data_IF_763325452180
#
_entry.id   IF_763325452180
#
_cell.length_a   1.000
_cell.length_b   1.000
_cell.length_c   1.000
_cell.angle_alpha   90.00
_cell.angle_beta   90.00
_cell.angle_gamma   90.00
#
_symmetry.space_group_name_H-M   'P 1'
#
loop_
_entity.id
_entity.type
_entity.pdbx_description
1 polymer ?
#
# COMPACT_ATOMS: atom_id res chain seq x y z
N UNK A 1 -21.17 13.27 2.07
CA UNK A 1 -20.50 14.72 1.59
C UNK A 1 -18.90 14.61 1.63
N UNK A 2 -18.53 14.14 3.19
CA UNK A 2 -16.74 14.07 3.21
C UNK A 2 -16.05 12.89 2.74
N UNK A 3 -16.58 11.42 2.40
CA UNK A 3 -16.61 10.53 2.06
C UNK A 3 -16.21 10.55 0.50
N UNK A 4 -16.95 11.42 -0.20
CA UNK A 4 -16.63 12.06 -1.91
C UNK A 4 -16.16 12.58 -1.28
N UNK A 5 -15.52 13.94 -1.23
CA UNK A 5 -14.85 14.86 -1.20
C UNK A 5 -13.40 14.00 -1.17
N UNK A 6 -12.95 13.27 0.16
CA UNK A 6 -11.94 12.50 0.32
C UNK A 6 -11.18 11.58 -1.10
N UNK A 7 -12.56 10.92 -1.55
CA UNK A 7 -12.49 10.10 -3.14
C UNK A 7 -11.49 10.85 -3.65
N UNK A 8 -12.41 12.14 -4.03
CA UNK A 8 -11.70 13.49 -5.21
C UNK A 8 -10.40 13.57 -5.16
N UNK A 9 -10.37 13.99 -3.81
CA UNK A 9 -8.89 14.17 -3.10
C UNK A 9 -8.13 13.21 -3.23
N UNK A 10 -8.64 12.00 -3.15
CA UNK A 10 -7.96 10.59 -3.71
C UNK A 10 -7.29 10.48 -4.69
N UNK A 11 -8.32 10.92 -5.59
CA UNK A 11 -7.87 10.96 -7.19
C UNK A 11 -6.79 12.07 -7.91
N UNK A 12 -7.37 13.21 -6.98
CA UNK A 12 -6.26 14.35 -7.37
C UNK A 12 -4.79 13.81 -7.21
N UNK A 13 -4.47 13.81 -6.13
CA UNK A 13 -3.54 13.08 -5.22
C UNK A 13 -2.51 11.77 -6.17
N UNK A 14 -3.34 11.12 -6.95
CA UNK A 14 -2.73 9.93 -7.83
C UNK A 14 -2.70 10.84 -8.93
N UNK A 15 -3.16 11.95 -9.85
CA UNK A 15 -2.14 12.35 -10.92
C UNK A 15 -1.38 13.69 -10.37
N UNK A 16 -1.66 14.22 -9.16
CA UNK A 16 -0.31 15.59 -8.94
C UNK A 16 0.95 14.38 -8.74
N UNK A 17 0.74 13.35 -8.02
CA UNK A 17 1.64 12.60 -7.76
C UNK A 17 2.63 11.87 -8.44
N UNK A 18 1.59 11.66 -10.06
CA UNK A 18 2.37 10.84 -10.89
C UNK A 18 3.76 11.07 -11.76
N UNK A 19 4.41 12.02 -11.81
CA UNK A 19 5.61 12.96 -11.70
C UNK A 19 7.02 11.89 -10.58
N UNK A 20 6.34 11.94 -9.73
CA UNK A 20 6.97 11.38 -8.05
C UNK A 20 6.75 9.78 -8.82
N UNK A 21 5.38 9.22 -8.81
CA UNK A 21 5.35 8.09 -9.27
C UNK A 21 6.37 7.31 -10.10
N UNK A 22 6.21 8.30 -11.43
CA UNK A 22 7.48 7.76 -12.64
C UNK A 22 9.03 7.69 -11.95
N UNK A 23 9.11 8.40 -11.34
CA UNK A 23 10.54 8.89 -10.72
C UNK A 23 10.90 7.61 -9.75
N UNK A 24 9.73 7.27 -9.07
CA UNK A 24 10.24 5.89 -7.91
C UNK A 24 10.40 4.84 -8.70
N UNK A 25 9.60 4.40 -9.61
CA UNK A 25 9.30 3.30 -10.70
C UNK A 25 10.44 3.40 -11.55
N UNK A 26 11.23 4.71 -12.16
CA UNK A 26 12.57 4.61 -12.61
C UNK A 26 13.43 4.09 -11.84
N UNK A 27 13.90 4.56 -10.58
CA UNK A 27 14.74 4.34 -9.38
C UNK A 27 14.93 2.51 -8.98
N UNK A 28 13.50 2.01 -8.83
CA UNK A 28 13.11 0.63 -8.89
C UNK A 28 13.99 -0.53 -9.87
N UNK A 29 13.30 0.41 -11.25
CA UNK A 29 13.84 -0.30 -12.58
C UNK A 29 15.40 -0.52 -12.55
N UNK A 30 15.85 0.37 -12.40
CA UNK A 30 17.65 0.80 -12.70
C UNK A 30 18.55 0.03 -10.81
N UNK A 31 17.62 -0.96 -10.33
CA UNK A 31 18.28 -1.24 -9.12
C UNK A 31 18.49 -0.63 -7.70
N UNK A 32 17.28 1.01 -7.59
CA UNK A 32 17.73 1.14 -6.58
C UNK A 32 16.76 1.26 -5.74
N UNK A 33 16.30 -0.19 -5.67
CA UNK A 33 14.82 -0.32 -4.67
C UNK A 33 14.65 0.66 -3.58
N UNK A 34 15.75 0.55 -2.94
CA UNK A 34 15.77 1.46 -1.42
C UNK A 34 15.61 2.91 -1.52
N UNK A 35 15.88 3.64 -2.65
CA UNK A 35 15.47 4.99 -3.01
C UNK A 35 14.03 4.84 -2.93
N UNK A 36 13.19 3.98 -4.13
CA UNK A 36 12.10 4.71 -4.15
C UNK A 36 11.42 3.69 -3.21
N UNK A 37 11.64 3.04 -2.28
CA UNK A 37 11.00 2.65 -1.03
C UNK A 37 11.21 3.93 0.45
N UNK A 38 12.01 5.01 0.21
CA UNK A 38 12.21 5.96 0.64
C UNK A 38 11.28 7.36 0.66
N UNK A 39 10.96 6.53 -0.64
CA UNK A 39 9.81 7.43 -1.70
C UNK A 39 8.51 7.26 -1.30
N UNK A 40 8.06 6.12 -1.17
CA UNK A 40 7.23 5.26 -1.06
C UNK A 40 6.45 5.59 0.63
N UNK A 41 7.76 5.23 1.42
CA UNK A 41 7.56 5.40 3.46
C UNK A 41 7.35 6.39 3.17
N UNK A 42 7.57 7.79 2.98
CA UNK A 42 7.07 9.10 3.35
C UNK A 42 5.56 9.33 2.82
N UNK A 43 5.33 9.27 1.40
CA UNK A 43 4.30 9.99 0.07
C UNK A 43 2.91 9.27 0.97
N UNK A 44 3.36 8.13 0.64
CA UNK A 44 2.03 7.22 0.64
C UNK A 44 1.56 7.37 2.30
N UNK A 45 2.05 7.45 3.39
CA UNK A 45 1.42 7.56 4.36
C UNK A 45 0.86 9.27 4.58
N UNK A 46 1.59 9.97 4.71
CA UNK A 46 1.59 11.42 4.16
C UNK A 46 -0.01 11.49 3.47
N UNK A 47 -0.08 10.92 2.19
CA UNK A 47 -1.42 10.98 1.80
C UNK A 47 -2.29 10.28 2.19
N UNK A 48 -2.32 8.82 2.79
CA UNK A 48 -3.24 8.45 3.16
C UNK A 48 -3.92 9.06 4.56
N UNK A 49 -2.87 9.88 5.82
CA UNK A 49 -3.39 10.93 6.22
C UNK A 49 -3.94 11.80 6.12
N UNK A 50 -4.14 12.79 4.43
CA UNK A 50 -4.55 13.65 4.32
C UNK A 50 -6.35 13.01 4.15
N UNK A 51 -6.09 12.01 3.05
CA UNK A 51 -7.50 11.24 3.08
C UNK A 51 -8.17 10.73 4.58
N UNK A 52 -8.10 10.34 5.68
CA UNK A 52 -8.30 10.36 6.71
C UNK A 52 -9.06 11.08 7.34
N UNK A 53 -8.05 12.47 7.86
CA UNK A 53 -8.23 13.92 7.97
C UNK A 53 -9.52 14.37 7.23
N UNK A 54 -9.73 14.38 6.03
CA UNK A 54 -10.77 14.96 5.32
C UNK A 54 -11.87 13.93 6.23
N UNK A 55 -11.74 12.71 5.41
CA UNK A 55 -13.06 12.06 6.18
C UNK A 55 -13.64 12.07 7.46
N UNK A 56 -12.96 13.40 8.58
CA UNK A 56 -12.97 13.25 9.74
C UNK A 56 -12.93 11.80 10.57
N UNK A 57 -11.88 10.99 9.86
CA UNK A 57 -11.30 10.05 11.07
C UNK A 57 -10.26 9.93 11.69
N UNK A 58 -9.90 9.49 12.82
CA UNK A 58 -9.05 9.57 14.21
C UNK A 58 -8.65 8.69 14.10
N UNK A 59 -7.35 8.23 14.17
CA UNK A 59 -6.86 6.75 13.81
C UNK A 59 -5.82 7.16 15.47
N UNK A 60 -5.89 5.88 16.26
CA UNK A 60 -5.36 5.93 17.55
C UNK A 60 -5.07 4.25 17.42
N UNK A 61 -3.78 3.78 17.99
CA UNK A 61 -3.17 3.14 17.69
C UNK A 61 -2.75 2.71 19.22
N UNK A 62 -2.73 1.88 19.43
CA UNK A 62 -1.86 0.81 20.78
C UNK A 62 -0.75 -0.06 20.39
N UNK A 63 0.12 -0.16 20.88
CA UNK A 63 0.71 -1.56 20.91
C UNK A 63 1.88 -1.69 19.77
N UNK A 64 2.42 -0.86 19.15
CA UNK A 64 3.30 -0.52 18.54
C UNK A 64 4.92 -0.47 18.67
N UNK A 65 4.97 -0.90 20.23
CA UNK A 65 5.98 -1.69 20.69
C UNK A 65 6.00 -3.42 20.62
N UNK A 66 5.10 -3.87 20.24
CA UNK A 66 4.94 -5.39 19.97
C UNK A 66 5.12 -5.36 18.70
N UNK A 67 5.09 -4.57 17.62
CA UNK A 67 5.53 -4.95 16.58
C UNK A 67 7.40 -5.55 16.34
N UNK A 68 7.14 -6.72 15.65
CA UNK A 68 8.08 -7.48 15.26
C UNK A 68 9.46 -6.77 14.59
N UNK A 69 10.73 -6.73 14.89
CA UNK A 69 12.04 -5.90 14.53
C UNK A 69 12.41 -6.28 13.33
N UNK A 70 12.00 -7.77 12.47
CA UNK A 70 11.83 -7.95 11.25
C UNK A 70 10.62 -8.27 10.53
N UNK A 71 10.91 -8.68 9.50
CA UNK A 71 9.05 -9.08 8.21
C UNK A 71 8.42 -9.76 8.76
N UNK A 72 7.27 -9.74 8.64
CA UNK A 72 6.15 -9.88 9.15
C UNK A 72 5.01 -9.94 8.46
N UNK A 73 4.10 -11.14 8.95
CA UNK A 73 3.13 -10.96 7.70
C UNK A 73 1.71 -10.58 8.91
N UNK A 74 1.38 -9.85 8.63
CA UNK A 74 0.10 -8.75 9.37
C UNK A 74 -1.37 -9.42 8.40
N UNK A 75 -1.91 -9.92 9.62
CA UNK A 75 -3.47 -10.17 9.27
C UNK A 75 -4.49 -9.64 10.17
N UNK A 76 -5.06 -9.00 9.62
CA UNK A 76 -6.60 -8.16 10.34
C UNK A 76 -7.81 -8.83 9.88
N UNK A 77 -8.55 -7.92 10.67
CA UNK A 77 -10.19 -8.30 10.13
C UNK A 77 -10.49 -6.55 9.29
N UNK A 78 -10.96 -7.17 8.06
CA UNK A 78 -11.05 -6.36 6.78
C UNK A 78 -12.59 -5.94 6.97
N UNK A 79 -13.06 -4.58 7.22
CA UNK A 79 -14.28 -4.39 7.57
C UNK A 79 -14.66 -3.34 6.25
N UNK A 80 -13.79 -2.61 6.31
CA UNK A 80 -14.14 -1.43 5.41
C UNK A 80 -13.01 -1.12 4.32
N UNK A 81 -12.76 0.02 2.99
CA UNK A 81 -12.07 0.14 2.35
C UNK A 81 -11.30 1.08 3.29
N UNK A 82 -11.70 1.92 4.30
CA UNK A 82 -11.04 2.87 4.73
C UNK A 82 -9.77 2.34 5.82
N UNK A 83 -9.82 0.86 6.18
CA UNK A 83 -9.08 0.21 6.85
C UNK A 83 -7.58 0.34 5.78
N UNK A 84 -7.67 0.03 4.94
CA UNK A 84 -6.49 0.35 3.88
C UNK A 84 -5.78 1.24 3.87
N UNK A 85 -6.57 2.83 3.86
CA UNK A 85 -5.46 4.20 4.47
C UNK A 85 -5.06 4.09 6.06
N UNK A 86 -5.23 3.42 6.90
CA UNK A 86 -5.41 3.33 8.51
C UNK A 86 -4.19 2.31 8.38
N UNK A 87 -3.91 1.53 8.02
CA UNK A 87 -2.90 0.33 8.31
C UNK A 87 -1.94 1.15 7.50
N UNK A 88 -1.67 1.71 6.22
CA UNK A 88 -0.59 2.36 5.48
C UNK A 88 -0.24 3.26 6.28
N UNK A 89 -0.74 3.45 7.01
CA UNK A 89 -0.77 4.95 8.34
C UNK A 89 0.23 4.52 9.46
N UNK A 90 -0.75 3.80 10.66
CA UNK A 90 -0.66 3.14 11.76
C UNK A 90 0.65 2.47 11.70
N UNK A 91 1.15 1.42 11.11
CA UNK A 91 2.51 0.58 10.59
C UNK A 91 3.54 1.60 10.47
N UNK A 92 3.55 2.52 10.46
CA UNK A 92 4.66 3.57 10.38
C UNK A 92 5.25 4.10 9.03
N UNK A 93 5.15 2.58 7.79
CA UNK A 93 5.42 2.79 6.06
C UNK A 93 4.90 1.67 5.55
N UNK A 94 4.43 1.82 4.31
CA UNK A 94 3.63 0.79 3.41
C UNK A 94 4.17 -0.15 3.73
N UNK A 95 2.93 -1.25 3.81
CA UNK A 95 3.20 -3.13 3.35
C UNK A 95 2.78 -3.53 2.28
N UNK A 96 3.24 -4.38 1.61
CA UNK A 96 2.72 -4.94 0.76
C UNK A 96 1.73 -5.27 1.12
N UNK A 97 0.62 -5.09 0.79
CA UNK A 97 -0.65 -5.88 0.26
C UNK A 97 -1.03 -6.45 -0.48
N UNK A 98 -1.37 -7.89 -0.09
CA UNK A 98 -2.50 -8.67 -0.85
C UNK A 98 -3.91 -8.33 -1.34
N UNK A 99 -3.92 -7.82 -2.59
CA UNK A 99 -5.13 -6.88 -2.94
C UNK A 99 -5.91 -7.94 -3.64
N UNK A 100 -7.22 -7.42 -4.28
CA UNK A 100 -7.92 -8.08 -4.89
C UNK A 100 -7.28 -8.06 -6.69
N UNK A 101 -7.27 -8.83 -7.60
CA UNK A 101 -6.67 -8.37 -9.40
C UNK A 101 -7.06 -7.47 -9.77
N UNK A 102 -8.32 -6.94 -9.54
CA UNK A 102 -9.27 -5.67 -10.24
C UNK A 102 -8.43 -4.68 -9.92
N UNK A 103 -8.17 -4.46 -9.05
CA UNK A 103 -7.18 -2.99 -8.56
C UNK A 103 -5.80 -2.73 -9.54
N UNK A 104 -5.86 -4.00 -10.20
CA UNK A 104 -4.41 -4.00 -10.64
C UNK A 104 -4.76 -3.32 -12.58
N UNK A 105 -6.09 -3.15 -12.57
CA UNK A 105 -6.95 -2.51 -13.50
C UNK A 105 -7.27 -0.74 -13.12
N UNK A 106 -6.83 -0.61 -12.19
CA UNK A 106 -7.00 0.93 -11.64
C UNK A 106 -5.88 1.38 -12.28
N UNK A 107 -5.87 2.60 -13.20
CA UNK A 107 -4.77 3.43 -13.17
C UNK A 107 -4.20 4.16 -12.48
N UNK A 108 -2.94 4.65 -12.26
CA UNK A 108 -2.37 5.11 -11.19
C UNK A 108 -2.06 4.48 -10.25
N UNK A 109 -2.96 4.29 -9.09
CA UNK A 109 -3.60 3.60 -8.07
C UNK A 109 -2.40 2.14 -8.02
N UNK A 110 -2.74 1.49 -9.01
CA UNK A 110 -1.69 -0.11 -9.61
C UNK A 110 -0.28 0.10 -9.66
N UNK A 111 0.24 1.53 -10.11
CA UNK A 111 1.45 1.99 -10.23
C UNK A 111 2.06 2.22 -8.63
N UNK A 112 1.58 2.84 -7.96
CA UNK A 112 1.49 3.15 -6.52
C UNK A 112 1.97 1.64 -5.73
N UNK A 113 0.49 0.94 -5.69
CA UNK A 113 0.77 -0.01 -5.56
C UNK A 113 2.03 -1.23 -5.99
N UNK A 114 2.50 -1.01 -6.33
CA UNK A 114 3.66 -2.06 -7.30
C UNK A 114 4.80 -1.40 -6.68
N UNK A 115 5.35 -0.16 -6.55
CA UNK A 115 6.19 0.45 -5.97
C UNK A 115 6.81 0.01 -4.00
N UNK A 116 5.41 -0.42 -3.88
CA UNK A 116 5.40 -0.73 -2.07
C UNK A 116 5.33 -2.43 -2.40
N UNK A 117 5.38 -3.62 -3.41
CA UNK A 117 5.38 -4.54 -3.31
C UNK A 117 4.23 -5.56 -2.77
N UNK A 118 3.00 -4.45 -3.67
CA UNK A 118 1.48 -4.90 -3.49
C UNK A 118 1.20 -6.50 -4.41
N UNK A 119 0.88 -7.75 -4.19
CA UNK A 119 0.45 -8.77 -4.78
C UNK A 119 -0.73 -8.77 -5.31
N UNK A 120 -1.49 -8.89 -6.79
CA UNK A 120 -2.68 -8.81 -6.61
C UNK A 120 -2.87 -10.29 -6.87
N UNK A 121 -3.72 -10.37 -5.77
CA UNK A 121 -4.46 -12.47 -5.92
C UNK A 121 -5.55 -12.36 -6.80
N UNK A 122 -5.88 -13.30 -7.84
CA UNK A 122 -7.01 -13.41 -8.61
C UNK A 122 -7.76 -14.65 -7.87
N UNK A 123 -8.72 -14.51 -6.97
CA UNK A 123 -9.31 -15.58 -6.04
C UNK A 123 -10.01 -16.26 -6.88
N UNK A 124 -10.54 -16.19 -8.12
CA UNK A 124 -11.22 -17.13 -8.91
C UNK A 124 -10.78 -18.41 -10.00
N UNK A 125 -8.66 -18.02 -9.88
CA UNK A 125 -7.85 -19.56 -9.84
C UNK A 125 -7.30 -19.89 -9.15
N UNK A 126 -7.55 -21.12 -8.61
CA UNK A 126 -6.50 -21.43 -7.75
C UNK A 126 -5.15 -21.53 -7.39
N UNK A 127 -5.03 -21.56 -8.78
CA UNK A 127 -3.72 -21.83 -9.38
C UNK A 127 -2.80 -20.28 -9.34
N UNK A 128 -3.42 -19.75 -9.92
CA UNK A 128 -2.79 -18.28 -9.74
C UNK A 128 -2.89 -17.78 -8.13
N UNK A 129 -3.94 -17.53 -7.46
CA UNK A 129 -4.02 -17.26 -6.50
C UNK A 129 -2.96 -17.97 -5.40
N UNK A 130 -2.70 -19.93 -5.76
CA UNK A 130 -1.29 -20.12 -4.96
C UNK A 130 -0.02 -19.74 -4.81
N UNK A 131 0.21 -18.88 -6.96
CA UNK A 131 1.13 -18.33 -7.06
C UNK A 131 1.35 -16.97 -6.54
N UNK A 132 0.26 -16.57 -6.08
CA UNK A 132 0.28 -14.96 -4.99
C UNK A 132 0.82 -15.11 -3.98
N UNK A 133 0.08 -16.26 -3.22
CA UNK A 133 0.84 -16.94 -1.80
C UNK A 133 2.33 -16.95 -1.94
N UNK A 134 2.66 -17.88 -2.95
CA UNK A 134 4.49 -17.89 -2.68
C UNK A 134 5.18 -16.94 -3.08
N UNK A 135 4.58 -16.11 -3.91
CA UNK A 135 5.41 -14.76 -3.76
C UNK A 135 5.46 -13.92 -2.71
N UNK A 136 4.30 -13.84 -2.11
CA UNK A 136 4.56 -13.26 -0.50
C UNK A 136 4.68 -13.76 0.13
N UNK A 137 5.18 -14.93 0.25
CA UNK A 137 6.48 -15.89 1.40
C UNK A 137 7.62 -15.72 0.66
N UNK A 138 8.06 -15.57 -0.48
CA UNK A 138 9.42 -14.76 -1.23
C UNK A 138 9.68 -13.56 -0.72
N UNK A 139 8.65 -12.15 -0.79
CA UNK A 139 9.04 -10.86 -0.15
C UNK A 139 9.39 -10.71 1.19
N UNK A 140 8.16 -11.85 2.11
CA UNK A 140 8.70 -12.00 3.54
C UNK A 140 10.39 -12.64 3.71
N UNK A 141 10.62 -13.74 3.05
CA UNK A 141 12.28 -14.52 3.11
C UNK A 141 13.37 -12.99 2.53
N UNK A 142 12.88 -12.37 1.43
CA UNK A 142 14.08 -11.24 0.88
C UNK A 142 13.74 -9.79 2.13
N UNK A 143 13.41 -10.19 2.77
CA UNK A 143 13.28 -8.87 3.92
C UNK A 143 12.03 -7.81 4.18
N UNK A 144 11.33 -8.19 3.30
CA UNK A 144 9.99 -7.48 3.33
C UNK A 144 8.91 -7.82 3.91
N UNK A 145 7.86 -7.05 3.92
CA UNK A 145 6.67 -7.04 4.60
C UNK A 145 5.16 -6.32 4.31
#
# INVERSE_FOLDING_TARGET
MRMILGCLVAGLFLILLLPLQLWAAFLKKTGRAEACYRITDRWVPWWMNVILKIGGIRVEVEGLENLPKGPAVFVCNHQSMIDIPVLLTALGRPRALMAKAVLSKVPLLHGWMRLFDCIFVQRDDPKAARRSYEDGVRLVKNGRD
#
